data_IF_778020233133
#
_entry.id   IF_778020233133
#
_cell.length_a   1.000
_cell.length_b   1.000
_cell.length_c   1.000
_cell.angle_alpha   90.00
_cell.angle_beta   90.00
_cell.angle_gamma   90.00
#
_symmetry.space_group_name_H-M   'P 1'
#
loop_
_entity.id
_entity.type
_entity.pdbx_description
1 polymer ?
#
# COMPACT_ATOMS: atom_id res chain seq x y z
N UNK A 1 1.35 -7.85 -4.09
CA UNK A 1 1.51 -6.56 -4.54
C UNK A 1 2.37 -5.56 -3.29
N UNK A 2 1.90 -6.38 -1.71
CA UNK A 2 2.67 -4.92 -1.26
C UNK A 2 4.24 -5.74 -0.77
N UNK A 3 4.28 -7.09 -0.96
CA UNK A 3 5.37 -7.98 -1.12
C UNK A 3 6.79 -7.01 -1.80
N UNK A 4 6.10 -7.13 -3.11
CA UNK A 4 6.46 -6.57 -4.67
C UNK A 4 6.93 -4.71 -4.37
N UNK A 5 6.24 -4.31 -3.29
CA UNK A 5 6.33 -2.81 -2.86
C UNK A 5 7.49 -2.62 -1.87
N UNK A 6 7.51 -3.67 -1.12
CA UNK A 6 8.25 -3.70 0.53
C UNK A 6 10.12 -3.81 -0.55
N UNK A 7 9.99 -4.55 -1.72
CA UNK A 7 11.35 -5.19 -1.74
C UNK A 7 11.56 -4.29 -3.17
N UNK A 8 10.57 -3.40 -4.21
CA UNK A 8 11.21 -2.76 -4.90
C UNK A 8 11.40 -1.07 -4.88
N UNK A 9 10.22 -0.78 -3.80
CA UNK A 9 10.42 0.89 -3.61
C UNK A 9 10.67 1.14 -2.11
N UNK A 10 11.25 0.00 -1.72
CA UNK A 10 12.21 0.61 0.31
C UNK A 10 13.55 0.42 -0.10
N UNK A 11 14.19 1.51 -0.61
CA UNK A 11 15.55 1.28 -0.73
C UNK A 11 16.49 1.13 0.88
N UNK A 12 17.03 -0.16 0.92
CA UNK A 12 17.94 -0.15 1.81
C UNK A 12 19.42 0.44 2.34
N UNK A 13 19.77 1.44 2.91
CA UNK A 13 20.57 1.51 3.53
C UNK A 13 21.69 0.78 4.00
N UNK A 14 22.79 0.63 3.21
CA UNK A 14 23.92 -0.30 4.31
C UNK A 14 24.60 0.77 4.92
N UNK A 15 24.57 0.82 6.02
CA UNK A 15 25.63 1.43 7.15
C UNK A 15 24.55 1.83 8.55
N UNK A 16 24.86 0.63 9.23
CA UNK A 16 24.20 0.41 11.05
C UNK A 16 22.97 1.59 11.53
N UNK A 17 22.35 2.11 10.78
CA UNK A 17 20.91 2.70 10.53
C UNK A 17 20.38 2.37 9.82
N UNK A 18 19.14 1.39 9.56
CA UNK A 18 17.73 0.77 9.28
C UNK A 18 17.28 1.96 9.04
N UNK A 19 17.27 2.75 8.07
CA UNK A 19 16.76 3.83 7.46
C UNK A 19 15.85 3.43 6.03
N UNK A 20 14.98 3.48 6.20
CA UNK A 20 13.69 3.11 4.90
C UNK A 20 13.58 4.21 4.10
N UNK A 21 14.02 4.31 3.04
CA UNK A 21 13.24 5.44 2.08
C UNK A 21 12.06 5.04 1.22
N UNK A 22 11.18 5.36 0.75
CA UNK A 22 9.95 5.54 -0.22
C UNK A 22 10.99 5.76 -1.61
N UNK A 23 10.48 5.12 -2.37
CA UNK A 23 11.05 5.34 -3.91
C UNK A 23 10.10 6.12 -4.66
N UNK A 24 8.95 6.02 -4.01
CA UNK A 24 7.89 6.70 -4.91
C UNK A 24 7.63 7.94 -5.08
N UNK A 25 7.66 8.44 -6.76
CA UNK A 25 7.68 9.63 -7.41
C UNK A 25 6.71 10.67 -6.74
N UNK A 26 7.65 11.55 -6.55
CA UNK A 26 7.29 12.85 -5.54
C UNK A 26 6.81 12.91 -4.07
N UNK A 27 7.64 11.63 -3.36
CA UNK A 27 7.60 11.02 -1.87
C UNK A 27 8.99 11.13 -1.48
N UNK A 28 8.83 11.87 -0.62
CA UNK A 28 9.95 12.10 0.28
C UNK A 28 10.02 11.23 1.88
N UNK A 29 9.38 10.13 2.20
CA UNK A 29 9.22 9.79 3.00
C UNK A 29 10.65 8.88 3.51
N UNK A 30 10.80 8.94 4.54
CA UNK A 30 11.86 7.92 5.08
C UNK A 30 11.01 7.47 6.60
N UNK A 31 11.40 6.33 6.95
CA UNK A 31 10.85 4.75 8.09
C UNK A 31 11.93 4.68 8.65
N UNK A 32 12.39 4.89 10.05
CA UNK A 32 13.59 3.51 10.37
C UNK A 32 13.09 2.13 11.05
N UNK A 33 11.59 1.65 10.66
CA UNK A 33 10.87 0.55 10.96
C UNK A 33 10.20 0.11 9.42
N UNK A 34 9.99 -1.36 9.49
CA UNK A 34 9.90 -1.51 7.86
C UNK A 34 7.96 -1.33 8.39
N UNK A 35 7.37 -1.53 9.38
CA UNK A 35 6.20 -1.81 9.73
C UNK A 35 5.92 -0.46 8.82
N UNK A 36 5.94 0.80 9.68
CA UNK A 36 6.13 2.29 9.16
C UNK A 36 6.02 2.37 7.53
N UNK A 37 7.34 1.75 7.09
CA UNK A 37 6.75 2.26 5.62
C UNK A 37 6.01 1.17 4.67
N UNK A 38 5.65 -0.25 5.48
CA UNK A 38 4.58 -0.60 4.59
C UNK A 38 3.19 -0.05 5.50
N UNK A 39 3.30 0.37 5.84
CA UNK A 39 1.69 1.10 6.78
C UNK A 39 1.38 2.66 5.26
N UNK A 40 2.98 3.33 5.23
CA UNK A 40 2.75 4.15 4.43
C UNK A 40 2.76 3.77 3.12
N UNK A 41 3.34 2.84 2.48
CA UNK A 41 3.03 2.22 1.02
C UNK A 41 1.63 1.78 0.66
N UNK A 42 0.44 1.62 1.53
CA UNK A 42 -0.66 1.50 1.97
C UNK A 42 -1.30 3.15 1.28
N UNK A 43 -1.05 3.84 1.31
CA UNK A 43 -1.32 5.46 0.71
C UNK A 43 -1.10 5.59 -0.24
N UNK A 44 -0.49 4.71 -0.98
CA UNK A 44 0.33 5.10 -2.48
C UNK A 44 -0.31 3.91 -3.19
N UNK A 45 -0.47 2.95 -2.69
CA UNK A 45 -1.53 2.08 -3.53
C UNK A 45 -2.79 1.79 -2.11
N UNK A 46 -3.83 2.28 -2.74
CA UNK A 46 -4.89 2.38 -1.76
C UNK A 46 -5.45 0.82 -1.90
N UNK A 47 -4.92 0.03 -0.36
CA UNK A 47 -5.04 -1.31 0.07
C UNK A 47 -7.09 -1.82 -0.53
N UNK A 48 -7.26 -1.71 -1.89
CA UNK A 48 -8.46 -2.19 -1.44
C UNK A 48 -8.79 -3.72 -1.99
N UNK A 49 -8.53 -4.63 -1.11
CA UNK A 49 -8.53 -6.35 -1.35
C UNK A 49 -9.60 -6.45 -1.88
N UNK A 50 -11.06 -5.70 -1.95
CA UNK A 50 -12.54 -5.97 -2.65
C UNK A 50 -12.76 -5.43 -3.69
N UNK A 51 -12.37 -6.12 -4.60
CA UNK A 51 -12.66 -5.67 -5.79
C UNK A 51 -14.24 -6.02 -6.60
N UNK A 52 -14.68 -5.39 -6.91
CA UNK A 52 -16.41 -5.66 -7.58
C UNK A 52 -16.30 -5.76 -8.56
N UNK A 53 -16.41 -7.05 -9.13
CA UNK A 53 -16.71 -8.01 -10.40
C UNK A 53 -17.12 -7.31 -11.80
N UNK A 54 -18.34 -6.56 -10.91
CA UNK A 54 -19.25 -6.28 -12.25
C UNK A 54 -18.33 -4.85 -12.89
N UNK A 55 -18.03 -4.12 -11.77
CA UNK A 55 -17.74 -2.54 -12.29
C UNK A 55 -16.65 -2.17 -12.16
N UNK A 56 -15.86 -3.49 -11.70
CA UNK A 56 -13.82 -3.51 -11.36
C UNK A 56 -13.87 -1.91 -10.01
N UNK A 57 -15.05 -1.44 -9.55
CA UNK A 57 -14.70 -0.83 -8.60
C UNK A 57 -14.14 -1.19 -7.15
N UNK A 58 -13.11 -0.66 -6.38
CA UNK A 58 -12.48 -0.88 -5.48
C UNK A 58 -12.37 -0.40 -3.91
N UNK A 59 -13.08 -1.46 -3.10
CA UNK A 59 -13.74 -1.23 -1.45
C UNK A 59 -12.34 -1.69 -0.13
N UNK A 60 -12.50 -1.10 1.00
CA UNK A 60 -11.28 -1.12 1.70
C UNK A 60 -11.91 -2.09 2.59
N UNK A 61 -13.04 -2.50 2.57
CA UNK A 61 -14.00 -3.42 4.01
C UNK A 61 -15.05 -4.19 2.44
N UNK A 62 -15.02 -5.58 2.64
CA UNK A 62 -16.00 -6.46 2.56
C UNK A 62 -17.49 -5.85 2.57
N UNK A 63 -17.81 -5.17 3.55
CA UNK A 63 -19.24 -4.54 3.94
C UNK A 63 -19.70 -3.01 2.61
N UNK A 64 -18.27 -2.74 2.50
CA UNK A 64 -18.28 -1.33 1.48
C UNK A 64 -18.29 -2.31 -0.13
N UNK A 65 -17.93 -3.67 -0.27
CA UNK A 65 -18.25 -3.97 -1.53
C UNK A 65 -19.37 -4.38 -1.27
N UNK A 66 -19.58 -5.07 -0.30
CA UNK A 66 -21.54 -5.89 -0.63
C UNK A 66 -22.59 -5.06 -0.47
N UNK A 67 -21.99 -3.85 -0.08
CA UNK A 67 -23.32 -2.73 0.19
C UNK A 67 -23.80 -2.19 -1.36
N UNK A 68 -22.27 -1.71 -1.97
CA UNK A 68 -22.35 -1.62 -3.42
C UNK A 68 -22.76 -2.74 -4.13
N UNK A 69 -22.52 -3.65 -4.14
CA UNK A 69 -22.81 -5.11 -5.22
C UNK A 69 -24.39 -5.12 -4.62
N UNK A 70 -25.43 -5.04 -3.67
CA UNK A 70 -26.21 -5.34 -3.58
C UNK A 70 -27.12 -4.23 -4.09
N UNK A 71 -26.66 -3.06 -4.63
CA UNK A 71 -27.04 -1.73 -5.29
C UNK A 71 -26.50 -1.75 -6.77
N UNK A 72 -25.81 -2.60 -7.62
CA UNK A 72 -25.97 -2.55 -8.74
C UNK A 72 -27.04 -3.08 -9.09
#
# INVERSE_FOLDING_TARGET
>A
LLQHLNEEHVGRSLRGNLCLQCRWAGCTRVAKKRDHMISHLKSHVPFWPFTCKICGNRFKHATGLNRHYNRH
#
